data_IF_938269026785
#
_entry.id   IF_938269026785
#
_cell.length_a   1.000
_cell.length_b   1.000
_cell.length_c   1.000
_cell.angle_alpha   90.00
_cell.angle_beta   90.00
_cell.angle_gamma   90.00
#
_symmetry.space_group_name_H-M   'P 1'
#
loop_
_entity.id
_entity.type
_entity.pdbx_description
1 polymer ?
#
# COMPACT_ATOMS: atom_id res chain seq x y z
N UNK A 1 -21.09 66.81 15.79
CA UNK A 1 -19.91 66.92 16.65
C UNK A 1 -19.65 65.01 17.33
N UNK A 2 -18.46 64.71 16.81
CA UNK A 2 -17.55 63.72 17.37
C UNK A 2 -18.43 62.18 17.92
N UNK A 3 -17.81 61.29 17.22
CA UNK A 3 -16.81 60.63 17.52
C UNK A 3 -17.11 59.48 18.48
N UNK A 4 -16.60 58.24 19.02
CA UNK A 4 -15.36 57.39 18.13
C UNK A 4 -16.21 55.51 18.51
N UNK A 5 -15.60 54.96 17.75
CA UNK A 5 -15.42 53.30 18.21
C UNK A 5 -15.28 52.97 19.64
N UNK A 6 -15.73 51.38 19.25
CA UNK A 6 -14.73 49.98 19.96
C UNK A 6 -16.05 48.36 19.67
N UNK A 7 -15.31 48.33 19.03
CA UNK A 7 -14.68 46.54 18.72
C UNK A 7 -15.40 45.94 20.09
N UNK A 8 -16.53 44.98 19.48
CA UNK A 8 -16.35 43.50 19.78
C UNK A 8 -16.56 42.73 18.61
N UNK A 9 -15.28 42.18 18.34
CA UNK A 9 -15.28 40.75 17.53
C UNK A 9 -14.99 39.41 18.86
N UNK A 10 -15.98 39.01 19.12
CA UNK A 10 -16.31 37.85 20.19
C UNK A 10 -15.49 36.96 18.92
N UNK A 11 -14.65 36.59 19.48
CA UNK A 11 -13.76 35.27 19.26
C UNK A 11 -14.71 34.01 19.20
N UNK A 12 -15.10 33.35 17.94
CA UNK A 12 -15.60 32.04 17.71
C UNK A 12 -14.41 30.86 18.08
N UNK A 13 -14.26 30.44 18.85
CA UNK A 13 -13.18 28.97 19.22
C UNK A 13 -13.76 28.01 17.75
N UNK A 14 -12.26 28.28 16.89
CA UNK A 14 -12.30 27.19 15.95
C UNK A 14 -12.66 25.70 16.41
N UNK A 15 -13.68 25.05 16.52
CA UNK A 15 -14.20 23.61 17.55
C UNK A 15 -13.43 22.70 16.25
N UNK A 16 -11.92 22.35 16.18
CA UNK A 16 -11.33 20.92 15.61
C UNK A 16 -11.97 20.07 15.88
N UNK A 17 -13.48 19.67 15.30
CA UNK A 17 -13.79 18.39 14.92
C UNK A 17 -12.69 17.37 15.01
N UNK A 18 -12.12 16.65 16.05
CA UNK A 18 -11.39 15.89 16.47
C UNK A 18 -12.47 14.45 15.71
N UNK A 19 -12.26 14.21 14.55
CA UNK A 19 -12.89 13.13 13.59
C UNK A 19 -12.75 11.77 14.29
N UNK A 20 -13.09 11.07 15.29
CA UNK A 20 -12.59 9.85 15.73
C UNK A 20 -13.03 8.89 14.49
N UNK A 21 -11.48 8.93 13.95
CA UNK A 21 -11.32 7.68 12.58
C UNK A 21 -11.55 6.59 13.31
N UNK A 22 -12.97 6.15 13.24
CA UNK A 22 -13.17 4.70 13.22
C UNK A 22 -12.80 3.92 12.28
N UNK A 23 -12.50 2.78 12.43
CA UNK A 23 -11.57 1.67 11.11
C UNK A 23 -12.71 1.47 9.95
N UNK A 24 -13.85 2.58 9.75
CA UNK A 24 -14.54 2.18 8.66
C UNK A 24 -13.63 2.76 7.50
N UNK A 25 -12.73 3.84 8.00
CA UNK A 25 -12.38 4.90 6.76
C UNK A 25 -11.58 3.78 5.75
N UNK A 26 -11.00 3.00 6.20
CA UNK A 26 -10.17 2.55 5.31
C UNK A 26 -10.84 2.20 3.77
N UNK A 27 -11.95 1.32 3.68
CA UNK A 27 -12.55 0.47 2.98
C UNK A 27 -13.29 1.24 1.91
N UNK A 28 -13.92 2.36 2.60
CA UNK A 28 -14.91 3.13 1.49
C UNK A 28 -14.18 3.79 0.88
N UNK A 29 -12.93 4.20 0.49
CA UNK A 29 -12.18 5.06 -0.54
C UNK A 29 -12.11 3.78 -2.00
N UNK A 30 -11.99 2.92 -1.58
CA UNK A 30 -11.49 2.02 -2.71
C UNK A 30 -13.15 1.60 -3.30
N UNK A 31 -13.69 1.84 -4.50
CA UNK A 31 -14.85 1.31 -5.55
C UNK A 31 -14.31 -0.10 -6.10
N UNK A 32 -15.02 -1.11 -5.01
CA UNK A 32 -14.45 -2.50 -5.30
C UNK A 32 -15.74 -3.08 -6.59
N UNK A 33 -16.38 -2.33 -6.74
CA UNK A 33 -17.78 -2.52 -7.48
C UNK A 33 -17.30 -1.79 -8.89
N UNK A 34 -15.78 -0.79 -9.16
CA UNK A 34 -15.72 -0.45 -10.54
C UNK A 34 -14.49 -0.41 -10.51
N UNK A 35 -13.85 -1.79 -10.92
CA UNK A 35 -12.40 -2.06 -10.66
C UNK A 35 -11.42 -1.82 -12.08
N UNK A 36 -12.34 -1.24 -13.48
CA UNK A 36 -11.77 -0.34 -14.02
C UNK A 36 -10.90 1.07 -13.93
N UNK A 37 -11.57 1.33 -13.10
CA UNK A 37 -10.88 3.03 -12.41
C UNK A 37 -9.33 2.84 -12.40
N UNK A 38 -9.47 1.20 -11.91
CA UNK A 38 -7.97 0.83 -11.00
C UNK A 38 -6.79 0.36 -11.90
N UNK A 39 -7.04 0.53 -13.28
CA UNK A 39 -6.26 0.06 -14.45
C UNK A 39 -5.39 1.51 -14.67
N UNK A 40 -5.58 2.43 -14.09
CA UNK A 40 -4.98 3.58 -14.11
C UNK A 40 -4.07 3.64 -12.80
N UNK A 41 -2.62 4.10 -13.09
CA UNK A 41 -1.79 4.45 -12.28
C UNK A 41 -2.52 5.73 -11.76
N UNK A 42 -1.93 6.22 -10.40
CA UNK A 42 -1.66 7.39 -9.75
C UNK A 42 -0.34 8.35 -10.30
N UNK A 43 0.08 9.19 -9.70
CA UNK A 43 1.39 10.10 -9.76
C UNK A 43 2.65 9.31 -9.81
N UNK A 44 2.47 8.33 -8.82
CA UNK A 44 3.66 7.21 -8.64
C UNK A 44 3.83 6.32 -9.79
N UNK A 45 2.73 5.66 -9.86
CA UNK A 45 2.61 4.16 -10.41
C UNK A 45 1.67 4.47 -12.05
N UNK A 46 1.94 5.58 -12.47
CA UNK A 46 1.62 5.83 -13.63
C UNK A 46 2.29 5.97 -14.69
N UNK A 47 2.81 5.06 -15.69
CA UNK A 47 4.12 4.78 -16.80
C UNK A 47 3.45 6.30 -17.70
N UNK A 48 4.63 6.78 -17.81
CA UNK A 48 4.20 8.53 -18.68
C UNK A 48 5.30 7.90 -19.72
N UNK A 49 6.71 7.05 -19.67
CA UNK A 49 7.57 6.90 -20.62
C UNK A 49 6.88 5.44 -21.87
N UNK A 50 6.93 5.87 -22.85
CA UNK A 50 6.48 4.56 -23.77
C UNK A 50 7.00 3.69 -24.18
N UNK A 51 8.14 4.03 -23.98
CA UNK A 51 9.08 2.43 -23.96
C UNK A 51 9.16 1.55 -23.11
N UNK A 52 8.52 1.75 -21.84
CA UNK A 52 8.34 1.13 -20.53
C UNK A 52 7.04 0.25 -20.73
N UNK A 53 6.35 1.02 -21.65
CA UNK A 53 5.19 0.26 -21.98
C UNK A 53 5.49 -0.71 -23.14
N UNK A 54 6.04 -0.06 -24.27
CA UNK A 54 6.20 -1.25 -25.04
C UNK A 54 7.46 -2.67 -24.76
N UNK A 55 7.82 -2.29 -23.68
CA UNK A 55 8.93 -3.54 -23.58
C UNK A 55 8.01 -3.86 -22.45
N UNK A 56 6.83 -3.57 -21.36
CA UNK A 56 6.09 -4.53 -20.97
C UNK A 56 5.02 -4.59 -22.08
N UNK A 57 4.68 -4.46 -22.62
CA UNK A 57 3.21 -5.51 -23.97
C UNK A 57 4.79 -6.45 -24.92
N UNK A 58 6.16 -6.06 -25.07
CA UNK A 58 6.92 -7.17 -25.35
C UNK A 58 6.98 -8.69 -24.56
N UNK A 59 7.00 -8.19 -23.54
CA UNK A 59 7.06 -9.07 -22.36
C UNK A 59 5.95 -9.89 -22.11
N UNK A 60 4.75 -9.22 -21.98
CA UNK A 60 3.59 -10.03 -21.94
C UNK A 60 2.54 -9.50 -23.43
N UNK A 61 2.79 -10.17 -24.50
CA UNK A 61 2.12 -9.58 -25.25
C UNK A 61 0.62 -9.84 -25.59
N UNK A 62 0.01 -11.17 -24.50
CA UNK A 62 -1.32 -11.45 -24.17
C UNK A 62 -1.99 -11.41 -22.80
N UNK A 63 -2.80 -10.44 -22.69
CA UNK A 63 -3.18 -11.04 -21.31
C UNK A 63 -3.84 -11.98 -20.88
N UNK A 64 -3.74 -12.51 -19.84
CA UNK A 64 -4.11 -14.16 -19.53
C UNK A 64 -4.50 -13.55 -18.03
N UNK A 65 -6.41 -13.28 -17.73
CA UNK A 65 -6.34 -12.96 -16.49
C UNK A 65 -6.33 -14.42 -15.55
N UNK A 66 -5.58 -14.40 -15.22
CA UNK A 66 -5.12 -15.36 -14.27
C UNK A 66 -3.69 -15.20 -12.95
N UNK A 67 -3.72 -15.40 -12.13
CA UNK A 67 -3.01 -15.68 -10.81
C UNK A 67 -1.59 -16.07 -11.88
N UNK A 68 -1.33 -17.17 -12.40
CA UNK A 68 -0.23 -17.33 -12.64
C UNK A 68 0.77 -16.53 -13.73
N UNK A 69 -0.65 -15.62 -14.36
CA UNK A 69 0.34 -14.13 -15.37
C UNK A 69 1.42 -13.33 -14.28
N UNK A 70 -0.06 -13.04 -13.05
CA UNK A 70 0.61 -11.98 -11.85
C UNK A 70 2.49 -12.72 -11.46
N UNK A 71 1.89 -14.00 -11.70
CA UNK A 71 3.29 -14.62 -11.05
C UNK A 71 4.44 -14.50 -11.63
N UNK A 72 4.39 -15.04 -13.14
CA UNK A 72 5.21 -14.78 -14.14
C UNK A 72 5.79 -13.00 -14.14
N UNK A 73 4.75 -11.68 -14.05
CA UNK A 73 4.84 -10.36 -13.75
C UNK A 73 5.77 -10.65 -12.37
N UNK A 74 5.61 -10.73 -11.49
CA UNK A 74 6.34 -11.03 -10.90
C UNK A 74 7.70 -11.13 -11.12
N UNK A 75 8.23 -12.25 -11.10
CA UNK A 75 9.30 -13.16 -11.35
C UNK A 75 10.00 -12.06 -12.30
N UNK A 76 9.61 -11.66 -13.79
CA UNK A 76 10.03 -11.10 -14.28
C UNK A 76 11.24 -9.76 -13.46
N UNK A 77 10.25 -8.93 -13.16
CA UNK A 77 10.67 -7.94 -12.24
C UNK A 77 11.70 -8.46 -11.45
N UNK A 78 11.77 -9.36 -10.78
CA UNK A 78 12.75 -9.76 -9.49
C UNK A 78 14.12 -9.92 -10.76
N UNK A 79 13.80 -10.41 -12.16
CA UNK A 79 14.82 -10.79 -12.90
C UNK A 79 15.39 -9.47 -13.49
N UNK A 80 15.10 -8.71 -13.81
CA UNK A 80 15.08 -7.76 -14.33
C UNK A 80 15.57 -6.61 -13.94
N UNK A 81 15.06 -6.21 -12.56
CA UNK A 81 15.80 -5.18 -11.54
C UNK A 81 16.28 -5.45 -10.65
N UNK A 82 17.62 -4.38 -10.12
CA UNK A 82 18.51 -5.01 -9.04
C UNK A 82 17.52 -4.85 -7.40
N UNK A 83 17.79 -5.23 -6.91
CA UNK A 83 17.23 -4.77 -5.60
C UNK A 83 18.55 -4.40 -4.55
N UNK A 84 18.47 -2.81 -4.27
CA UNK A 84 19.43 -1.99 -3.71
C UNK A 84 18.60 -1.83 -2.51
N UNK A 85 18.51 -2.66 -1.21
CA UNK A 85 17.96 -2.00 0.19
C UNK A 85 18.41 -0.87 0.42
N UNK A 86 17.47 0.40 1.01
CA UNK A 86 17.61 1.28 1.99
C UNK A 86 16.68 1.73 3.11
N UNK A 87 16.26 0.62 3.48
CA UNK A 87 15.13 0.62 4.55
C UNK A 87 14.31 1.96 4.53
N UNK A 88 13.84 2.03 3.27
CA UNK A 88 12.42 3.35 3.18
C UNK A 88 12.88 4.23 3.17
N UNK A 89 14.08 5.00 2.55
CA UNK A 89 14.78 6.09 2.68
C UNK A 89 13.65 6.50 1.10
N UNK A 90 13.02 5.77 0.13
CA UNK A 90 12.61 6.24 -1.02
C UNK A 90 11.43 6.13 -1.11
N UNK A 91 10.39 5.77 -0.18
CA UNK A 91 9.28 6.01 0.02
C UNK A 91 8.83 7.61 -0.48
N UNK A 92 7.51 7.54 -0.98
CA UNK A 92 7.22 8.58 -1.74
C UNK A 92 8.17 9.56 -2.95
N UNK A 93 9.21 8.95 -2.85
CA UNK A 93 10.27 9.78 -3.52
C UNK A 93 10.30 9.27 -5.07
N UNK A 94 10.21 7.80 -5.46
CA UNK A 94 10.64 7.58 -6.85
C UNK A 94 9.23 7.62 -7.74
N UNK A 95 9.12 7.66 -8.78
CA UNK A 95 8.07 7.72 -9.94
C UNK A 95 8.39 6.23 -10.31
N UNK A 96 7.66 5.56 -11.02
CA UNK A 96 7.69 4.31 -11.87
C UNK A 96 8.79 4.29 -12.82
N UNK A 97 8.58 5.49 -13.36
CA UNK A 97 9.74 5.58 -14.46
C UNK A 97 11.21 6.08 -14.28
N UNK A 98 11.05 6.47 -13.25
CA UNK A 98 12.42 6.24 -12.40
C UNK A 98 13.33 5.02 -12.23
N UNK A 99 12.28 3.97 -11.62
CA UNK A 99 12.38 2.79 -10.90
C UNK A 99 13.00 2.05 -12.20
N UNK A 100 11.86 2.48 -13.60
CA UNK A 100 12.32 1.11 -14.79
C UNK A 100 13.69 2.24 -15.55
N UNK A 101 13.86 3.22 -15.59
CA UNK A 101 15.13 4.08 -15.76
C UNK A 101 16.45 3.33 -15.21
N UNK A 102 16.37 3.19 -13.71
CA UNK A 102 17.35 2.98 -12.85
C UNK A 102 17.53 1.22 -12.55
N UNK A 103 16.58 0.41 -13.23
CA UNK A 103 16.78 -1.06 -13.42
C UNK A 103 16.45 -1.71 -11.43
N UNK A 104 16.66 -0.81 -10.71
CA UNK A 104 16.52 -0.74 -9.39
C UNK A 104 15.01 -0.73 -8.46
N UNK A 105 14.73 -1.50 -7.04
CA UNK A 105 14.10 -1.48 -6.40
C UNK A 105 14.74 -1.28 -4.89
N UNK A 106 13.80 -0.72 -4.01
CA UNK A 106 14.99 -0.53 -2.79
C UNK A 106 14.78 -1.25 -1.21
N UNK A 107 13.23 -0.92 -1.78
CA UNK A 107 12.10 -1.82 -0.65
C UNK A 107 10.79 -2.41 -1.10
N UNK A 108 9.69 -2.51 0.07
CA UNK A 108 8.37 -2.99 -0.38
C UNK A 108 7.66 -1.98 -1.42
N UNK A 109 7.66 -0.98 -1.09
CA UNK A 109 7.18 0.11 -1.74
C UNK A 109 7.11 0.27 -3.19
N UNK A 110 8.99 0.01 -3.59
CA UNK A 110 9.11 0.73 -4.73
C UNK A 110 8.83 -1.08 -5.73
N UNK A 111 8.66 -1.88 -5.56
CA UNK A 111 8.29 -3.45 -5.82
C UNK A 111 7.04 -3.04 -6.25
N UNK A 112 6.52 -2.95 -5.54
CA UNK A 112 4.83 -2.98 -5.43
C UNK A 112 4.54 -2.29 -6.38
N UNK A 113 5.22 -0.53 -6.10
CA UNK A 113 4.95 0.51 -7.62
C UNK A 113 5.25 -0.22 -9.14
N UNK A 114 6.08 -0.52 -9.35
CA UNK A 114 6.69 -1.10 -10.24
C UNK A 114 5.69 -2.64 -10.99
N UNK A 115 5.41 -3.16 -9.54
CA UNK A 115 4.30 -4.37 -9.74
C UNK A 115 3.26 -3.76 -10.28
N UNK A 116 2.26 -2.88 -9.59
CA UNK A 116 1.29 -2.37 -9.97
C UNK A 116 1.13 -1.40 -11.21
N UNK A 117 2.16 -1.22 -11.38
CA UNK A 117 2.53 -0.26 -12.70
C UNK A 117 2.51 -1.21 -14.33
N UNK A 118 2.92 -2.64 -13.59
CA UNK A 118 3.33 -3.58 -14.77
C UNK A 118 1.70 -3.89 -15.05
N UNK A 119 1.03 -4.50 -13.81
CA UNK A 119 -0.09 -5.06 -14.24
C UNK A 119 -1.39 -4.68 -14.55
N UNK A 120 -1.21 -3.19 -14.44
CA UNK A 120 -2.15 -2.00 -15.10
C UNK A 120 -1.84 -1.71 -16.50
N UNK A 121 -0.28 -2.46 -16.83
CA UNK A 121 -0.28 -1.59 -18.51
C UNK A 121 -0.79 -2.90 -19.27
N UNK A 122 -1.05 -4.13 -18.70
CA UNK A 122 -1.32 -5.54 -19.20
C UNK A 122 -2.95 -5.86 -19.08
N UNK A 123 -3.37 -5.04 -18.02
CA UNK A 123 -5.18 -4.81 -18.39
C UNK A 123 -5.42 -4.98 -17.07
N UNK A 124 -4.68 -5.42 -15.77
CA UNK A 124 -5.19 -5.77 -14.74
C UNK A 124 -5.85 -4.38 -13.64
N UNK A 125 -6.76 -4.17 -13.19
CA UNK A 125 -7.33 -3.74 -11.91
C UNK A 125 -6.22 -3.63 -11.04
N UNK A 126 -5.71 -2.66 -10.62
CA UNK A 126 -4.61 -2.72 -9.16
C UNK A 126 -4.95 -1.88 -8.68
N UNK A 127 -5.26 -2.08 -6.70
CA UNK A 127 -4.76 -1.38 -5.78
C UNK A 127 -3.75 -1.67 -4.67
N UNK A 128 -2.73 -0.50 -4.51
CA UNK A 128 -1.97 -0.86 -3.47
C UNK A 128 -2.30 -0.83 -1.82
N UNK A 129 -2.13 -1.50 -1.38
CA UNK A 129 -2.05 -1.60 -0.05
C UNK A 129 -1.01 -1.17 1.36
N UNK A 130 -1.38 -0.65 1.91
CA UNK A 130 -0.21 0.13 3.19
C UNK A 130 -0.81 -0.82 4.13
N UNK A 131 0.42 -1.46 5.08
CA UNK A 131 -0.04 -1.86 6.04
C UNK A 131 1.29 -2.10 7.44
N UNK A 132 0.72 -2.20 8.71
CA UNK A 132 1.49 -2.53 9.88
C UNK A 132 1.62 -3.50 10.45
N UNK A 133 2.94 -3.85 10.65
CA UNK A 133 2.76 -5.17 11.45
C UNK A 133 1.80 -5.11 13.02
N UNK A 134 0.89 -5.96 12.89
CA UNK A 134 0.08 -6.59 14.57
C UNK A 134 1.45 -6.55 15.20
N UNK A 135 2.45 -7.68 15.22
CA UNK A 135 3.17 -7.82 16.52
C UNK A 135 3.65 -6.40 16.45
N UNK A 136 4.22 -5.95 15.78
CA UNK A 136 5.12 -4.56 16.19
C UNK A 136 4.12 -3.53 16.88
N UNK A 137 3.02 -3.52 16.47
CA UNK A 137 1.82 -2.40 16.92
C UNK A 137 1.85 -2.92 18.71
N UNK A 138 1.71 -3.99 18.55
CA UNK A 138 1.08 -4.55 20.45
C UNK A 138 2.40 -4.46 21.13
N UNK A 139 3.87 -4.34 20.58
CA UNK A 139 5.01 -4.24 21.32
C UNK A 139 4.41 -2.30 21.57
N UNK A 140 4.24 -1.77 20.39
CA UNK A 140 4.50 -0.19 20.29
C UNK A 140 3.45 0.64 21.21
N UNK A 141 2.10 -0.52 21.39
CA UNK A 141 1.37 0.00 22.64
C UNK A 141 1.60 -0.03 23.89
N UNK A 142 2.02 -1.30 24.09
CA UNK A 142 2.88 -2.10 25.15
C UNK A 142 3.99 -1.32 26.22
N UNK A 143 5.04 -0.71 24.76
CA UNK A 143 6.03 0.15 25.43
C UNK A 143 6.67 0.51 23.90
N UNK A 144 6.16 1.51 23.95
CA UNK A 144 6.80 2.36 22.55
C UNK A 144 9.08 2.23 22.47
N UNK A 145 9.22 2.49 23.66
CA UNK A 145 10.92 2.53 23.71
C UNK A 145 11.36 1.22 23.55
N UNK A 146 10.54 0.05 23.83
CA UNK A 146 11.10 -1.58 23.74
C UNK A 146 10.60 -2.24 22.03
N UNK A 147 9.59 -1.41 21.43
CA UNK A 147 9.02 -1.97 20.50
C UNK A 147 10.27 -1.79 18.90
N UNK A 148 11.37 -1.34 18.87
CA UNK A 148 12.56 -1.59 17.70
C UNK A 148 12.10 -0.43 17.07
N UNK A 149 12.36 -1.03 15.49
CA UNK A 149 12.16 -0.20 14.09
C UNK A 149 10.61 -0.65 13.65
N UNK A 150 9.84 0.18 13.25
CA UNK A 150 9.25 0.09 12.74
C UNK A 150 8.78 -0.68 11.70
N UNK A 151 7.90 -1.71 11.79
CA UNK A 151 7.29 -2.82 10.84
C UNK A 151 6.07 -2.87 9.61
N UNK A 152 6.04 -3.26 8.59
CA UNK A 152 5.05 -2.86 7.49
C UNK A 152 5.69 -3.35 6.44
N UNK A 153 4.26 -3.61 5.74
CA UNK A 153 4.48 -4.19 4.09
C UNK A 153 3.56 -3.67 3.41
N UNK A 154 3.66 -3.85 2.02
CA UNK A 154 3.24 -3.64 1.12
C UNK A 154 2.63 -4.13 0.01
N UNK A 155 1.46 -4.60 0.05
CA UNK A 155 0.65 -5.51 -1.08
C UNK A 155 -0.49 -4.89 -2.10
N UNK A 156 -0.65 -5.83 -3.24
CA UNK A 156 -1.38 -5.35 -4.20
C UNK A 156 -2.28 -6.24 -4.11
N UNK A 157 -3.20 -5.20 -3.85
CA UNK A 157 -4.93 -6.11 -4.17
C UNK A 157 -5.22 -6.17 -5.73
N UNK A 158 -5.42 -7.17 -6.47
CA UNK A 158 -5.52 -7.44 -7.89
C UNK A 158 -7.43 -7.81 -8.28
N UNK A 159 -7.97 -7.55 -9.54
CA UNK A 159 -8.93 -7.90 -9.45
C UNK A 159 -8.63 -8.87 -10.63
N UNK A 160 -9.07 -10.26 -10.53
CA UNK A 160 -9.21 -11.51 -11.23
C UNK A 160 -9.60 -12.69 -11.21
N UNK A 161 -10.10 -12.89 -12.46
CA UNK A 161 -11.09 -14.24 -12.53
C UNK A 161 -12.12 -13.54 -11.53
N UNK A 162 -12.87 -12.39 -12.07
CA UNK A 162 -13.75 -11.50 -11.73
C UNK A 162 -13.80 -11.82 -9.75
N UNK A 163 -12.67 -11.59 -9.14
CA UNK A 163 -12.37 -11.17 -8.28
C UNK A 163 -11.36 -10.61 -7.44
N UNK A 164 -11.37 -9.57 -6.43
CA UNK A 164 -10.03 -9.15 -5.85
C UNK A 164 -9.45 -10.26 -5.14
N UNK A 165 -7.57 -10.41 -5.22
CA UNK A 165 -6.82 -11.14 -4.56
C UNK A 165 -6.08 -10.21 -4.37
N UNK A 166 -5.57 -10.68 -2.91
CA UNK A 166 -4.35 -9.86 -2.09
C UNK A 166 -2.94 -10.40 -2.49
N UNK A 167 -2.18 -10.12 -3.24
CA UNK A 167 -1.06 -10.51 -3.55
C UNK A 167 0.18 -9.70 -3.46
N UNK A 168 1.49 -10.32 -2.85
CA UNK A 168 2.61 -9.74 -2.39
C UNK A 168 3.59 -9.99 -3.62
N UNK A 169 3.94 -8.53 -4.16
CA UNK A 169 5.11 -8.02 -4.94
C UNK A 169 6.32 -8.61 -4.62
N UNK A 170 6.54 -9.42 -3.28
CA UNK A 170 7.92 -9.51 -2.82
C UNK A 170 8.47 -11.06 -2.73
N UNK A 171 7.09 -11.88 -2.14
CA UNK A 171 6.98 -13.10 -2.23
C UNK A 171 5.93 -13.68 -3.37
N UNK A 172 6.31 -15.33 -3.47
CA UNK A 172 5.43 -16.08 -4.44
C UNK A 172 3.37 -16.10 -3.57
N UNK A 173 3.60 -15.67 -2.68
CA UNK A 173 2.30 -15.50 -1.54
C UNK A 173 1.31 -14.30 -2.27
N UNK A 174 -0.51 -15.22 -2.34
CA UNK A 174 -1.10 -14.88 -2.40
C UNK A 174 -2.24 -14.92 -1.47
N UNK A 175 -2.95 -14.28 -1.27
CA UNK A 175 -4.38 -14.61 -0.92
C UNK A 175 -5.91 -14.50 -1.33
N UNK A 176 -6.57 -15.79 -1.92
CA UNK A 176 -7.10 -15.49 -2.99
C UNK A 176 -9.31 -15.77 -2.24
N UNK A 177 -9.06 -15.85 -1.23
CA UNK A 177 -10.83 -15.61 -0.65
C UNK A 177 -10.31 -14.37 1.15
N UNK A 178 -9.64 -13.36 0.36
CA UNK A 178 -9.42 -12.43 0.52
C UNK A 178 -10.71 -11.26 1.21
N UNK A 179 -10.73 -11.12 2.21
CA UNK A 179 -12.12 -9.91 2.15
C UNK A 179 -11.56 -8.15 2.22
N UNK A 180 -11.15 -7.87 1.45
CA UNK A 180 -10.92 -6.44 1.33
C UNK A 180 -11.46 -5.52 2.08
N UNK A 181 -12.59 -5.45 2.63
CA UNK A 181 -13.01 -4.95 3.51
C UNK A 181 -12.54 -4.88 5.15
N UNK A 182 -11.83 -6.39 5.33
CA UNK A 182 -11.08 -6.74 6.83
C UNK A 182 -10.16 -5.84 6.51
N UNK A 183 -10.10 -5.03 7.52
CA UNK A 183 -8.29 -4.30 7.47
C UNK A 183 -7.50 -5.18 8.30
N UNK A 184 -7.88 -6.61 8.56
CA UNK A 184 -6.59 -7.58 8.94
C UNK A 184 -6.30 -8.50 8.28
N UNK A 185 -4.93 -8.85 7.62
CA UNK A 185 -4.51 -10.10 6.73
C UNK A 185 -4.00 -10.34 7.69
N UNK A 186 -4.41 -11.79 7.03
CA UNK A 186 -4.06 -13.25 8.25
C UNK A 186 -2.38 -13.45 8.39
N UNK A 187 -1.51 -13.85 8.73
CA UNK A 187 -0.60 -14.33 8.65
C UNK A 187 -0.50 -15.31 7.37
N UNK A 188 0.69 -14.98 6.51
CA UNK A 188 0.85 -15.40 4.98
C UNK A 188 1.79 -16.88 5.47
N UNK A 189 1.70 -17.94 4.84
CA UNK A 189 2.51 -19.07 4.86
C UNK A 189 2.86 -19.58 4.24
N UNK A 190 3.83 -19.92 3.45
CA UNK A 190 4.77 -20.89 2.62
C UNK A 190 4.11 -22.21 2.65
N UNK A 191 3.22 -21.88 1.50
CA UNK A 191 2.44 -23.33 0.77
C UNK A 191 3.42 -24.45 0.74
N UNK A 192 4.48 -24.62 0.33
CA UNK A 192 5.38 -25.88 0.11
C UNK A 192 6.39 -26.04 1.37
N UNK A 193 6.93 -25.06 2.55
CA UNK A 193 7.12 -25.17 3.58
C UNK A 193 6.34 -25.46 5.00
N UNK A 194 5.13 -25.48 4.93
CA UNK A 194 3.99 -24.70 5.97
C UNK A 194 4.68 -23.95 6.84
N UNK A 195 5.55 -23.20 6.46
CA UNK A 195 6.28 -22.39 7.61
C UNK A 195 5.79 -20.24 7.32
N UNK A 196 5.39 -19.71 8.55
CA UNK A 196 5.16 -18.13 7.93
C UNK A 196 6.31 -17.67 6.74
N UNK A 197 5.86 -17.19 6.10
CA UNK A 197 6.55 -16.32 4.88
C UNK A 197 7.45 -15.25 5.75
N UNK A 198 7.24 -14.20 6.56
CA UNK A 198 6.92 -13.47 7.43
C UNK A 198 7.10 -14.16 8.90
N UNK A 199 8.88 -14.83 9.61
CA UNK A 199 9.00 -15.37 10.52
C UNK A 199 8.38 -14.05 11.51
N UNK A 200 8.74 -12.78 11.55
CA UNK A 200 8.77 -11.46 12.49
C UNK A 200 6.98 -11.32 12.66
N UNK A 201 6.77 -11.64 11.66
CA UNK A 201 5.26 -11.25 11.99
C UNK A 201 4.08 -12.50 12.03
N UNK A 202 4.10 -13.26 13.30
CA UNK A 202 3.28 -14.35 13.27
C UNK A 202 1.85 -13.75 13.50
N UNK A 203 1.80 -12.48 13.76
CA UNK A 203 0.02 -11.74 14.07
C UNK A 203 -0.62 -11.67 12.94
N UNK A 204 0.19 -11.46 11.54
CA UNK A 204 -0.39 -10.61 10.37
C UNK A 204 -0.50 -9.53 10.66
N UNK A 205 -1.11 -8.82 9.05
CA UNK A 205 -0.58 -7.19 9.24
C UNK A 205 -2.09 -6.79 9.27
N UNK A 206 -2.04 -5.61 9.33
CA UNK A 206 -3.48 -4.66 9.86
C UNK A 206 -3.44 -3.47 8.53
N UNK A 207 -4.08 -3.07 7.64
CA UNK A 207 -3.88 -2.38 6.95
C UNK A 207 -4.35 -0.75 7.09
N UNK A 208 -3.54 -0.10 6.57
CA UNK A 208 -3.11 1.24 7.56
C UNK A 208 -4.00 2.11 6.11
N UNK A 209 -4.40 2.13 5.20
CA UNK A 209 -4.19 2.72 3.51
C UNK A 209 -4.41 2.18 2.74
N UNK A 210 -5.12 2.06 1.33
CA UNK A 210 -5.31 2.07 0.47
C UNK A 210 -5.63 2.71 -0.51
N UNK A 211 -4.88 2.45 -1.75
CA UNK A 211 -4.82 3.57 -3.48
C UNK A 211 -4.34 3.82 -4.36
N UNK A 212 -4.26 4.36 -5.42
CA UNK A 212 -3.30 3.98 -7.00
C UNK A 212 -2.52 3.88 -6.52
N UNK A 213 -1.63 4.48 -5.38
CA UNK A 213 0.08 4.73 -4.99
C UNK A 213 0.12 5.48 -3.44
N UNK A 214 1.00 5.52 -2.89
CA UNK A 214 1.55 6.05 -1.54
C UNK A 214 0.85 7.58 -1.82
N UNK A 215 1.31 8.79 -2.57
CA UNK A 215 0.73 9.69 -3.00
C UNK A 215 -0.66 9.87 -2.77
N UNK A 216 -1.75 9.22 -3.33
CA UNK A 216 -2.99 9.15 -3.50
C UNK A 216 -3.58 8.68 -1.66
N UNK A 217 -3.06 8.28 -0.98
CA UNK A 217 -3.28 7.48 0.17
C UNK A 217 -2.35 8.62 1.23
N UNK A 218 -1.55 9.58 0.68
CA UNK A 218 -1.21 11.20 0.98
C UNK A 218 0.47 10.57 2.07
N UNK A 219 0.53 9.76 2.22
CA UNK A 219 2.10 8.87 2.32
C UNK A 219 3.48 9.85 1.15
N UNK A 220 3.81 10.45 1.50
CA UNK A 220 5.02 11.41 1.03
C UNK A 220 6.67 10.91 1.44
N UNK A 221 6.78 10.19 2.88
CA UNK A 221 8.18 10.21 3.35
C UNK A 221 7.86 9.10 4.18
N UNK A 222 9.03 8.45 5.01
CA UNK A 222 9.11 7.48 5.51
C UNK A 222 8.68 8.20 7.09
N UNK A 223 8.60 9.24 6.97
CA UNK A 223 8.14 10.10 8.22
C UNK A 223 6.52 9.85 8.74
N UNK A 224 6.21 10.44 7.23
CA UNK A 224 4.48 10.53 6.91
C UNK A 224 3.91 8.84 7.40
N UNK A 225 4.39 7.85 6.55
CA UNK A 225 4.51 6.36 7.18
C UNK A 225 4.38 6.27 8.64
N UNK A 226 5.67 6.48 9.41
CA UNK A 226 5.52 6.43 10.94
C UNK A 226 4.72 6.62 11.68
N UNK A 227 4.50 8.09 11.13
CA UNK A 227 3.24 8.85 11.49
C UNK A 227 2.20 8.03 11.73
N UNK A 228 1.81 7.93 10.04
CA UNK A 228 0.59 7.37 10.22
C UNK A 228 0.60 5.53 11.56
N UNK A 229 1.69 5.11 11.23
CA UNK A 229 1.67 3.38 11.82
C UNK A 229 1.51 3.83 13.44
N UNK A 230 1.98 4.83 14.04
CA UNK A 230 2.10 5.17 15.33
C UNK A 230 0.51 5.81 15.67
N UNK A 231 -0.13 6.10 14.92
CA UNK A 231 -1.15 6.63 14.79
C UNK A 231 -2.57 5.13 15.50
N UNK A 232 -2.66 4.19 14.01
CA UNK A 232 -3.07 3.16 13.64
C UNK A 232 -2.93 2.09 14.71
N UNK A 233 -1.61 2.06 15.18
CA UNK A 233 -1.07 0.78 16.53
C UNK A 233 -2.27 0.28 17.23
N UNK A 234 -2.65 1.62 17.82
CA UNK A 234 -3.37 1.05 19.17
C UNK A 234 -5.51 0.57 18.51
N UNK A 235 -5.53 0.47 17.13
CA UNK A 235 -6.48 0.00 16.58
C UNK A 235 -6.67 -1.36 16.13
N UNK A 236 -5.08 -1.73 15.93
CA UNK A 236 -5.14 -3.07 15.53
C UNK A 236 -5.64 -4.17 16.50
N UNK A 237 -5.69 -3.45 17.79
CA UNK A 237 -6.14 -4.42 18.90
C UNK A 237 -7.72 -4.40 19.57
N UNK A 238 -8.73 -3.57 18.89
CA UNK A 238 -9.53 -3.32 18.97
C UNK A 238 -10.59 -4.63 18.51
N UNK A 239 -11.49 -5.48 19.14
CA UNK A 239 -12.34 -5.82 18.38
C UNK A 239 -13.44 -4.93 17.31
N UNK A 240 -13.32 -5.34 15.83
CA UNK A 240 -14.02 -4.31 14.90
C UNK A 240 -15.62 -4.99 15.32
N UNK A 241 -16.40 -4.12 15.05
CA UNK A 241 -17.63 -4.13 15.41
C UNK A 241 -18.11 -4.60 14.14
#
# INVERSE_FOLDING_TARGET
>A
MKNVWKLLFSKVPLLIFAISMSSSFFSHLIDYDNPEIYKLGGDQTRIENQAWIEEIKNQFPTFENSIDQLKKVRRWIKDTFVHENNHGATIGKFTVDQLYQSRAWHGCHDIAHIFAATVRSIGYPCVLVETTSITWSGAYVKDPSSAGVSQGHNYAEVFVNNKWILFDPMSPAYLDDYNSHNPVIPPIFDTYKGELFYKDEPDGFYVMAKGKDCLDYGIKSVNDLLLLQKKIAPSCFKPQP
#
